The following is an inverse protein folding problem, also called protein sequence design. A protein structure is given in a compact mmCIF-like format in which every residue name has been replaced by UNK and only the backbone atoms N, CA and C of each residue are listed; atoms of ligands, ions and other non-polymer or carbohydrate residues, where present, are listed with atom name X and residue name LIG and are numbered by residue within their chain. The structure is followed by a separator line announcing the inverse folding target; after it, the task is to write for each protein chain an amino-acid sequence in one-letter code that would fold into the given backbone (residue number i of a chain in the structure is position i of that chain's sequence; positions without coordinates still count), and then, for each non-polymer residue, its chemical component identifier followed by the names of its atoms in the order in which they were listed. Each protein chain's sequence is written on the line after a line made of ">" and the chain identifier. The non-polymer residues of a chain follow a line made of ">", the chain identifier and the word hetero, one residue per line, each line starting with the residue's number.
data_IF_437719232917
#
_entry.id   IF_437719232917
#
_cell.length_a   1.000
_cell.length_b   1.000
_cell.length_c   1.000
_cell.angle_alpha   90.00
_cell.angle_beta   90.00
_cell.angle_gamma   90.00
#
_symmetry.space_group_name_H-M   'P 1'
#
loop_
_entity.id
_entity.type
_entity.pdbx_description
1 polymer ?
#
# COMPACT_ATOMS: atom_id res chain seq x y z
N UNK A 1 -11.90 17.90 35.63
CA UNK A 1 -10.84 17.67 34.58
C UNK A 1 -10.32 17.15 34.64
N UNK A 2 -10.32 16.01 34.51
CA UNK A 2 -9.17 14.95 34.56
C UNK A 2 -7.81 15.35 33.64
N UNK A 3 -6.95 15.24 34.20
CA UNK A 3 -5.52 15.33 33.77
C UNK A 3 -5.24 14.39 33.16
N UNK A 4 -5.07 14.55 31.55
CA UNK A 4 -4.61 14.03 30.60
C UNK A 4 -3.24 13.88 30.97
N UNK A 5 -2.83 12.74 31.61
CA UNK A 5 -0.89 12.18 31.88
C UNK A 5 -0.70 12.51 30.67
N UNK A 6 0.30 13.62 30.17
CA UNK A 6 1.16 13.39 28.95
C UNK A 6 2.21 12.84 29.04
N UNK A 7 2.42 11.53 28.69
CA UNK A 7 3.44 10.44 28.64
C UNK A 7 4.66 11.58 28.52
N UNK A 8 5.55 11.35 29.33
CA UNK A 8 6.43 12.16 29.05
C UNK A 8 7.64 11.68 28.42
N UNK A 9 7.62 10.00 28.51
CA UNK A 9 8.85 8.69 27.50
C UNK A 9 7.82 7.50 27.70
N UNK A 10 8.16 7.26 26.68
CA UNK A 10 7.97 5.18 26.21
C UNK A 10 8.37 4.68 27.17
N UNK A 11 9.28 5.11 28.12
CA UNK A 11 10.37 3.90 28.82
C UNK A 11 9.23 2.83 29.94
N UNK A 12 8.29 3.81 30.54
CA UNK A 12 7.44 2.75 31.15
C UNK A 12 6.75 1.71 30.33
N UNK A 13 5.90 1.86 28.74
CA UNK A 13 5.62 1.14 28.17
C UNK A 13 6.48 0.02 27.54
N UNK A 14 7.76 0.34 27.18
CA UNK A 14 8.91 -0.66 26.60
C UNK A 14 9.28 -1.57 27.85
N UNK A 15 9.43 -1.05 28.99
CA UNK A 15 9.16 -1.98 30.27
C UNK A 15 8.52 -3.27 30.61
N UNK A 16 7.04 -2.68 29.61
CA UNK A 16 6.11 -3.70 29.62
C UNK A 16 6.10 -4.96 28.53
N UNK A 17 7.61 -4.30 27.68
CA UNK A 17 7.04 -5.46 26.75
C UNK A 17 8.31 -6.28 27.28
N UNK A 18 9.13 -6.64 28.25
CA UNK A 18 9.79 -7.60 28.79
C UNK A 18 9.00 -8.32 29.72
N UNK A 19 8.00 -7.93 30.10
CA UNK A 19 6.96 -8.95 30.96
C UNK A 19 6.99 -10.17 30.68
N UNK A 20 6.89 -11.18 31.07
CA UNK A 20 6.37 -12.35 31.10
C UNK A 20 4.55 -12.62 30.08
N UNK A 21 4.22 -11.82 30.88
CA UNK A 21 2.85 -11.81 30.51
C UNK A 21 2.23 -11.55 29.08
N UNK A 22 1.19 -12.21 28.23
CA UNK A 22 1.16 -11.53 27.44
C UNK A 22 -0.06 -10.56 27.20
N UNK A 23 -0.92 -10.37 28.06
CA UNK A 23 -1.49 -9.18 28.46
C UNK A 23 -1.13 -8.20 28.15
N UNK A 24 0.30 -7.94 28.86
CA UNK A 24 1.19 -6.72 29.26
C UNK A 24 1.34 -6.73 27.76
N UNK A 25 2.16 -7.48 27.34
CA UNK A 25 2.68 -7.22 26.21
C UNK A 25 1.69 -6.98 25.09
N UNK A 26 0.57 -6.99 24.49
CA UNK A 26 -0.31 -6.69 23.85
C UNK A 26 -0.97 -5.09 24.18
N UNK A 27 -1.05 -5.01 25.77
CA UNK A 27 -1.64 -3.41 26.21
C UNK A 27 -0.02 -2.31 25.65
N UNK A 28 1.05 -3.01 25.69
CA UNK A 28 2.06 -2.07 25.68
C UNK A 28 2.16 -1.89 24.31
N UNK A 29 2.32 -2.63 23.36
CA UNK A 29 2.21 -2.84 22.20
C UNK A 29 0.91 -1.79 21.02
N UNK A 30 -0.56 -1.81 21.86
CA UNK A 30 -1.29 -0.95 21.72
C UNK A 30 -0.74 0.30 21.89
N UNK A 31 -0.56 0.43 22.91
CA UNK A 31 0.17 1.81 23.37
C UNK A 31 0.76 2.45 22.84
N UNK A 32 2.09 1.76 22.46
CA UNK A 32 3.38 2.43 21.45
C UNK A 32 2.64 2.47 20.06
N UNK A 33 1.74 1.88 19.42
CA UNK A 33 1.56 2.20 18.20
C UNK A 33 0.64 3.71 18.28
N UNK A 34 -0.35 3.82 19.65
CA UNK A 34 -0.65 5.32 19.50
C UNK A 34 0.51 6.58 20.07
N UNK A 35 1.22 6.20 20.45
CA UNK A 35 2.54 7.50 20.84
C UNK A 35 3.93 7.11 19.57
N UNK A 36 3.50 6.16 18.64
CA UNK A 36 4.95 6.12 18.14
C UNK A 36 5.84 7.41 17.38
N UNK A 37 4.73 8.27 17.22
CA UNK A 37 5.02 9.49 16.45
C UNK A 37 5.80 10.40 17.15
N UNK A 38 5.32 10.49 18.48
CA UNK A 38 5.94 11.32 19.49
C UNK A 38 7.38 10.69 20.26
N UNK A 39 7.47 9.43 20.25
CA UNK A 39 8.97 8.76 20.63
C UNK A 39 9.90 7.34 19.68
N UNK A 40 9.39 7.52 18.51
CA UNK A 40 10.19 6.48 17.78
C UNK A 40 11.72 7.01 17.72
N UNK A 41 12.16 8.02 18.45
CA UNK A 41 13.64 7.44 18.66
C UNK A 41 13.48 6.94 20.17
N UNK A 42 12.80 6.77 20.83
CA UNK A 42 13.21 5.50 21.97
C UNK A 42 12.65 3.99 21.71
N UNK A 43 11.68 4.43 20.81
CA UNK A 43 11.02 3.01 20.70
C UNK A 43 12.15 2.16 19.64
N UNK A 44 12.74 2.93 18.80
CA UNK A 44 13.91 2.65 17.98
C UNK A 44 14.88 1.22 18.38
N UNK A 45 15.24 2.00 20.07
CA UNK A 45 15.86 1.58 20.65
C UNK A 45 15.67 0.02 21.00
N UNK A 46 14.18 -0.12 21.12
CA UNK A 46 13.94 -1.81 21.30
C UNK A 46 13.03 -2.47 20.26
N UNK A 47 13.24 -2.08 19.12
CA UNK A 47 12.98 -2.69 18.06
C UNK A 47 13.49 -4.43 17.70
N UNK A 48 14.73 -4.66 18.45
CA UNK A 48 14.75 -6.26 18.28
C UNK A 48 13.69 -7.19 19.23
N UNK A 49 13.17 -6.22 20.42
CA UNK A 49 12.75 -6.75 20.91
C UNK A 49 10.90 -6.67 20.28
N UNK A 50 10.84 -6.10 19.52
CA UNK A 50 9.31 -6.11 18.67
C UNK A 50 9.48 -6.79 17.84
N UNK A 51 10.49 -7.25 17.19
CA UNK A 51 10.78 -8.08 16.04
C UNK A 51 10.73 -9.86 16.48
N UNK A 52 11.63 -9.86 17.63
CA UNK A 52 11.43 -11.05 18.05
C UNK A 52 9.89 -11.71 18.35
N UNK A 53 9.19 -10.58 18.62
CA UNK A 53 7.52 -11.10 18.87
C UNK A 53 6.86 -10.76 17.36
N UNK A 54 7.24 -10.62 16.59
CA UNK A 54 6.35 -10.34 15.03
C UNK A 54 6.82 -12.00 15.28
N UNK A 55 8.57 -12.19 14.89
CA UNK A 55 8.87 -13.68 14.37
C UNK A 55 8.21 -15.22 15.24
N UNK A 56 7.74 -14.58 16.43
CA UNK A 56 6.97 -15.58 17.48
C UNK A 56 5.38 -15.79 16.55
N UNK A 57 5.70 -16.85 16.10
CA UNK A 57 4.42 -17.65 15.50
C UNK A 57 3.38 -18.24 16.65
N UNK A 58 4.16 -18.41 18.07
CA UNK A 58 2.49 -18.59 18.81
C UNK A 58 2.10 -17.46 19.33
N UNK A 59 2.82 -16.57 18.92
CA UNK A 59 1.99 -14.90 19.54
C UNK A 59 0.38 -14.40 18.86
N UNK A 60 -0.60 -14.82 19.71
CA UNK A 60 -1.07 -13.87 18.42
C UNK A 60 -1.80 -12.16 17.79
N UNK A 61 -0.42 -11.60 18.83
CA UNK A 61 -0.52 -10.54 18.14
C UNK A 61 0.56 -10.09 17.26
N UNK A 62 1.11 -11.46 16.78
CA UNK A 62 2.50 -10.95 16.03
C UNK A 62 2.04 -9.63 14.50
N UNK A 63 1.06 -9.44 14.12
CA UNK A 63 0.52 -8.49 13.21
C UNK A 63 0.58 -6.94 13.73
N UNK A 64 0.39 -6.82 15.36
CA UNK A 64 0.36 -5.50 15.61
C UNK A 64 1.81 -5.06 15.83
N UNK A 65 2.46 -6.34 16.22
CA UNK A 65 3.83 -5.73 16.30
C UNK A 65 4.80 -5.38 15.12
N UNK A 66 4.20 -6.22 14.18
CA UNK A 66 4.84 -5.96 12.51
C UNK A 66 4.21 -4.14 12.48
N UNK A 67 3.13 -3.96 12.64
CA UNK A 67 2.81 -2.49 12.30
C UNK A 67 3.23 -1.40 13.31
N UNK A 68 3.69 -1.65 14.46
CA UNK A 68 4.57 -0.77 15.62
C UNK A 68 5.40 -0.64 14.30
N UNK A 69 6.74 -1.61 14.05
CA UNK A 69 7.58 -1.54 13.29
C UNK A 69 7.86 -0.84 12.51
N UNK A 70 6.75 -1.42 11.65
CA UNK A 70 6.66 -0.64 10.31
C UNK A 70 6.43 1.10 10.48
N UNK A 71 5.70 1.48 11.15
CA UNK A 71 5.16 3.15 11.88
C UNK A 71 6.96 4.05 12.53
N UNK A 72 7.75 3.01 13.17
CA UNK A 72 9.09 3.36 13.76
C UNK A 72 9.96 3.84 12.44
N UNK A 73 9.98 2.37 11.36
CA UNK A 73 10.94 2.62 10.43
C UNK A 73 10.47 3.81 9.82
N UNK A 74 9.23 4.00 9.16
CA UNK A 74 9.04 5.40 8.77
C UNK A 74 9.18 6.68 9.38
N UNK A 75 9.26 6.83 10.03
CA UNK A 75 9.72 8.10 10.85
C UNK A 75 10.94 8.20 10.90
N UNK A 76 12.12 6.72 10.90
CA UNK A 76 13.42 6.68 10.58
C UNK A 76 13.73 7.18 9.30
N UNK A 77 12.71 6.85 8.37
CA UNK A 77 13.32 7.16 7.04
C UNK A 77 13.33 6.23 6.07
N UNK A 78 13.31 5.04 6.96
CA UNK A 78 13.52 3.66 5.79
C UNK A 78 12.54 3.31 5.66
N UNK A 79 12.15 3.60 4.41
CA UNK A 79 10.96 3.24 4.20
C UNK A 79 10.55 1.95 3.24
N UNK A 80 11.67 1.18 3.29
CA UNK A 80 11.71 -0.35 2.31
C UNK A 80 11.03 -1.41 3.55
N UNK A 81 12.29 -0.67 4.49
CA UNK A 81 11.43 -2.11 5.67
C UNK A 81 10.20 -1.54 6.20
N UNK A 82 9.83 -0.10 6.39
CA UNK A 82 8.34 0.09 6.76
C UNK A 82 7.31 -0.45 5.49
N UNK A 83 7.37 -0.84 4.60
CA UNK A 83 6.98 -1.47 3.86
C UNK A 83 7.19 -2.94 4.16
N UNK A 84 7.93 -3.51 4.25
CA UNK A 84 8.13 -4.94 4.37
C UNK A 84 7.26 -5.71 5.40
N UNK A 85 7.32 -4.82 6.56
CA UNK A 85 6.86 -4.82 8.13
C UNK A 85 5.30 -4.66 7.72
N UNK A 86 4.91 -3.34 6.74
CA UNK A 86 3.32 -2.94 6.90
C UNK A 86 2.84 -4.22 5.98
N UNK A 87 3.46 -4.98 4.96
CA UNK A 87 2.88 -5.97 4.11
C UNK A 87 2.76 -7.17 5.37
N UNK A 88 3.74 -7.44 6.13
CA UNK A 88 3.63 -8.13 7.49
C UNK A 88 2.18 -7.73 8.60
N UNK A 89 2.20 -6.33 8.69
CA UNK A 89 0.85 -6.58 8.97
C UNK A 89 -0.34 -6.83 9.03
N UNK A 90 -0.67 -7.15 7.53
CA UNK A 90 -2.13 -7.84 7.08
C UNK A 90 -3.24 -7.09 6.93
N UNK A 91 -4.10 -7.50 7.88
CA UNK A 91 -5.23 -6.99 7.90
C UNK A 91 -5.69 -5.40 8.76
N UNK A 92 -4.28 -5.23 9.67
CA UNK A 92 -3.94 -4.28 10.81
C UNK A 92 -3.29 -2.75 9.92
N UNK A 93 -2.69 -2.84 8.55
CA UNK A 93 -2.72 -2.14 7.82
C UNK A 93 -3.42 -1.21 6.93
N UNK A 94 -4.54 -0.47 7.65
CA UNK A 94 -5.78 0.16 6.70
C UNK A 94 -4.93 0.92 5.23
N UNK A 95 -5.52 0.41 4.44
CA UNK A 95 -4.85 1.27 3.11
C UNK A 95 -6.36 2.54 2.94
N UNK A 96 -7.43 2.31 3.87
CA UNK A 96 -8.13 3.31 4.25
C UNK A 96 -7.79 4.52 4.70
N UNK A 97 -6.84 4.65 5.40
CA UNK A 97 -6.37 5.41 5.85
C UNK A 97 -5.80 7.19 5.44
N UNK A 98 -6.71 7.78 6.23
CA UNK A 98 -5.46 9.11 5.31
C UNK A 98 -4.46 10.00 6.32
N UNK A 99 -3.69 9.17 6.22
CA UNK A 99 -2.51 9.51 7.48
C UNK A 99 -1.51 9.80 6.61
N UNK A 100 -0.14 10.84 6.76
CA UNK A 100 0.82 10.51 6.46
C UNK A 100 1.87 9.43 5.89
N UNK A 101 1.70 8.58 7.41
CA UNK A 101 2.13 7.19 6.95
C UNK A 101 1.45 6.02 6.15
N UNK A 102 0.20 6.19 6.20
CA UNK A 102 -0.12 5.27 5.16
C UNK A 102 0.12 5.49 3.49
N UNK A 103 -0.32 7.07 3.32
CA UNK A 103 -0.42 7.75 1.86
C UNK A 103 0.96 7.68 1.48
N UNK A 104 2.41 7.48 2.18
CA UNK A 104 3.54 7.34 2.15
C UNK A 104 3.89 5.96 1.79
N UNK A 105 3.33 5.32 2.95
CA UNK A 105 3.53 3.53 2.48
C UNK A 105 3.12 3.28 1.00
N UNK A 106 1.76 3.36 0.87
CA UNK A 106 1.09 3.06 -0.44
C UNK A 106 1.65 3.74 -1.42
N UNK A 107 1.92 4.79 -1.63
CA UNK A 107 2.98 5.36 -3.37
C UNK A 107 4.05 4.80 -2.81
N UNK A 108 4.88 4.12 -2.25
CA UNK A 108 5.85 3.34 -2.25
C UNK A 108 5.32 1.80 -2.42
N UNK A 109 4.57 1.61 -2.08
CA UNK A 109 3.81 0.24 -2.68
C UNK A 109 3.69 0.13 -3.97
N UNK A 110 2.88 1.17 -4.90
CA UNK A 110 2.41 1.10 -5.91
C UNK A 110 4.04 1.44 -6.83
N UNK A 111 5.12 1.97 -6.29
CA UNK A 111 6.38 2.64 -7.09
C UNK A 111 7.19 1.32 -7.43
N UNK A 112 6.96 0.40 -6.09
CA UNK A 112 7.85 -0.56 -6.50
C UNK A 112 6.99 -2.01 -6.90
N UNK A 113 5.85 -2.15 -6.81
CA UNK A 113 5.09 -2.84 -7.88
C UNK A 113 5.27 -2.51 -9.20
N UNK A 114 5.24 -1.47 -9.40
CA UNK A 114 5.31 -1.45 -11.24
C UNK A 114 6.51 -1.31 -11.55
N UNK A 115 7.87 -1.14 -10.62
CA UNK A 115 8.92 -1.45 -11.07
C UNK A 115 9.06 -2.55 -11.47
N UNK A 116 8.35 -3.74 -10.70
CA UNK A 116 8.61 -5.31 -10.72
C UNK A 116 7.56 -5.78 -11.94
N UNK A 117 6.24 -5.24 -12.06
CA UNK A 117 5.57 -5.43 -13.56
C UNK A 117 6.54 -5.23 -14.62
N UNK A 118 7.29 -4.02 -14.84
CA UNK A 118 8.48 -3.46 -15.91
C UNK A 118 9.53 -3.98 -16.06
N UNK A 119 9.89 -4.57 -14.84
CA UNK A 119 11.27 -5.86 -15.01
C UNK A 119 10.58 -7.05 -15.92
N UNK A 120 9.59 -7.59 -15.23
CA UNK A 120 8.65 -8.86 -15.63
C UNK A 120 9.13 -8.69 -16.98
N UNK A 121 8.28 -7.38 -17.66
CA UNK A 121 8.21 -7.52 -18.76
C UNK A 121 9.78 -7.13 -20.12
N UNK A 122 10.85 -6.88 -19.47
CA UNK A 122 12.08 -6.98 -20.12
C UNK A 122 12.82 -8.47 -19.82
N UNK A 123 12.77 -8.82 -19.01
CA UNK A 123 13.42 -10.01 -18.97
C UNK A 123 12.18 -11.61 -19.65
N UNK A 124 12.19 -12.20 -20.58
CA UNK A 124 11.07 -13.03 -20.70
C UNK A 124 11.18 -14.21 -20.29
N UNK A 125 12.37 -14.03 -19.54
CA UNK A 125 12.51 -15.54 -18.29
C UNK A 125 12.57 -15.74 -17.01
N UNK A 126 12.35 -15.07 -16.46
CA UNK A 126 12.08 -15.23 -14.50
C UNK A 126 10.63 -14.64 -14.58
N UNK A 127 10.17 -15.39 -14.36
CA UNK A 127 8.58 -14.99 -13.63
C UNK A 127 9.11 -14.73 -12.00
N UNK A 128 9.68 -13.66 -11.46
CA UNK A 128 10.40 -12.97 -10.53
C UNK A 128 8.92 -12.82 -9.27
N UNK A 129 8.06 -14.08 -9.11
CA UNK A 129 6.85 -13.88 -8.49
C UNK A 129 6.71 -12.46 -7.52
N UNK A 130 5.58 -11.95 -7.91
CA UNK A 130 5.71 -10.34 -7.01
C UNK A 130 4.73 -11.18 -5.59
N UNK A 131 5.58 -10.52 -4.81
CA UNK A 131 5.30 -10.81 -3.29
C UNK A 131 3.61 -10.61 -3.29
N UNK A 132 2.46 -11.78 -2.87
CA UNK A 132 1.49 -11.89 -3.19
C UNK A 132 0.58 -10.65 -2.54
N UNK A 133 1.46 -10.47 -1.04
CA UNK A 133 0.90 -9.15 -0.37
C UNK A 133 0.89 -7.70 -0.64
N UNK A 134 2.11 -7.47 -1.60
CA UNK A 134 2.42 -6.31 -2.40
C UNK A 134 0.81 -6.38 -2.97
N UNK A 135 0.98 -7.68 -3.96
CA UNK A 135 -0.39 -7.51 -5.26
C UNK A 135 -1.71 -7.28 -4.31
N UNK A 136 -1.59 -7.96 -3.16
CA UNK A 136 -3.11 -7.61 -2.80
C UNK A 136 -3.16 -6.24 -1.95
N UNK A 137 -2.52 -5.53 -1.93
CA UNK A 137 -2.30 -4.36 -1.13
C UNK A 137 -2.74 -3.23 -2.46
N UNK A 138 -2.02 -3.38 -3.66
CA UNK A 138 -2.41 -2.58 -4.98
C UNK A 138 -3.73 -2.89 -5.32
N UNK A 139 -4.54 -4.14 -5.13
CA UNK A 139 -5.45 -4.35 -5.45
C UNK A 139 -6.41 -3.64 -4.93
N UNK A 140 -6.85 -3.73 -3.33
CA UNK A 140 -7.54 -2.76 -2.71
C UNK A 140 -7.51 -1.14 -2.89
N UNK A 141 -6.24 -1.23 -3.25
CA UNK A 141 -6.22 0.47 -3.55
C UNK A 141 -6.97 0.62 -4.46
N UNK A 142 -6.46 0.11 -5.72
CA UNK A 142 -7.53 0.44 -7.04
C UNK A 142 -8.78 0.19 -6.67
N UNK A 143 -9.23 -0.99 -5.82
CA UNK A 143 -10.45 -1.29 -5.86
C UNK A 143 -11.09 -0.08 -4.93
N UNK A 144 -10.40 0.08 -3.93
CA UNK A 144 -10.69 1.51 -3.11
C UNK A 144 -10.86 2.86 -4.23
N UNK A 145 -10.23 2.90 -4.81
CA UNK A 145 -10.15 4.21 -5.74
C UNK A 145 -11.54 4.07 -6.63
N UNK A 146 -11.65 3.19 -7.51
CA UNK A 146 -13.13 2.87 -7.75
C UNK A 146 -14.16 2.99 -7.39
N UNK A 147 -13.95 2.27 -5.94
CA UNK A 147 -15.78 2.74 -4.86
C UNK A 147 -15.53 4.07 -4.99
N UNK A 148 -14.60 4.35 -5.04
CA UNK A 148 -15.00 6.22 -4.20
C UNK A 148 -14.86 7.11 -5.50
N UNK A 149 -15.37 6.37 -6.72
CA UNK A 149 -15.26 7.42 -7.93
C UNK A 149 -14.21 8.04 -8.60
N UNK A 150 -13.01 7.71 -7.75
CA UNK A 150 -11.49 9.03 -8.31
C UNK A 150 -11.10 8.05 -9.58
N UNK A 151 -12.22 7.67 -10.54
CA UNK A 151 -11.50 7.04 -11.95
C UNK A 151 -10.46 7.71 -12.30
N UNK A 152 -9.79 8.72 -12.45
CA UNK A 152 -8.88 9.21 -13.15
C UNK A 152 -7.18 8.85 -12.32
N UNK A 153 -7.49 8.71 -11.09
CA UNK A 153 -6.84 7.88 -9.50
C UNK A 153 -6.25 6.59 -10.35
N UNK A 154 -7.50 5.87 -10.20
CA UNK A 154 -7.55 3.98 -10.97
C UNK A 154 -6.70 3.77 -11.77
N UNK A 155 -7.28 4.74 -13.22
CA UNK A 155 -6.80 4.93 -14.53
C UNK A 155 -4.92 4.99 -14.53
N UNK A 156 -4.60 6.10 -13.81
CA UNK A 156 -3.32 6.69 -13.52
C UNK A 156 -2.67 5.14 -12.77
N UNK A 157 -3.26 4.62 -11.90
CA UNK A 157 -2.57 3.46 -11.44
C UNK A 157 -2.57 2.12 -12.19
N UNK A 158 -3.66 2.34 -12.70
CA UNK A 158 -3.47 0.61 -13.64
C UNK A 158 -2.82 0.81 -14.28
N UNK A 159 -2.20 1.82 -15.27
CA UNK A 159 -1.80 2.52 -15.98
C UNK A 159 0.05 1.57 -16.19
N UNK A 160 0.20 2.72 -14.86
CA UNK A 160 1.29 2.51 -14.02
C UNK A 160 1.97 0.41 -13.87
N UNK A 161 0.91 0.19 -13.42
CA UNK A 161 0.98 -1.19 -12.25
C UNK A 161 0.76 -2.25 -13.84
N UNK A 162 1.01 -1.50 -14.67
CA UNK A 162 0.31 -2.57 -16.01
C UNK A 162 -0.90 -3.67 -15.89
N UNK A 163 -2.06 -3.25 -15.12
CA UNK A 163 -3.19 -3.86 -14.77
C UNK A 163 -4.44 -3.43 -15.77
N UNK A 164 -4.61 -3.49 -16.80
CA UNK A 164 -5.12 -3.56 -18.20
C UNK A 164 -6.82 -3.81 -18.11
N UNK A 165 -6.72 -5.58 -16.97
CA UNK A 165 -7.74 -5.49 -16.55
C UNK A 165 -8.44 -4.59 -15.82
N UNK A 166 -8.02 -3.91 -14.70
CA UNK A 166 -8.44 -2.73 -13.55
C UNK A 166 -8.60 -1.57 -14.45
N UNK A 167 -7.72 -1.29 -15.83
CA UNK A 167 -8.24 -0.06 -16.52
C UNK A 167 -9.42 -0.42 -17.16
N UNK A 168 -9.30 -1.52 -17.77
CA UNK A 168 -11.08 -1.81 -18.24
C UNK A 168 -12.28 -1.32 -17.24
N UNK A 169 -12.03 -1.93 -16.24
CA UNK A 169 -12.91 -1.90 -15.87
C UNK A 169 -13.23 -0.57 -15.32
N UNK A 170 -12.28 0.02 -15.06
CA UNK A 170 -12.17 2.19 -14.38
C UNK A 170 -13.01 2.31 -15.42
N UNK A 171 -12.59 2.24 -16.66
CA UNK A 171 -13.41 2.94 -18.04
C UNK A 171 -14.64 2.51 -18.16
N UNK A 172 -15.22 1.50 -17.64
CA UNK A 172 -16.92 1.08 -17.85
C UNK A 172 -17.72 1.86 -16.78
N UNK A 173 -16.82 1.65 -15.82
CA UNK A 173 -17.83 2.01 -14.63
C UNK A 173 -18.08 3.82 -14.61
N UNK A 174 -17.00 4.54 -15.28
CA UNK A 174 -16.75 6.18 -15.55
C UNK A 174 -18.33 6.51 -16.69
N UNK A 175 -18.64 7.11 -15.72
CA UNK A 175 -20.03 7.87 -16.64
C UNK A 175 -20.03 8.65 -17.86
N UNK A 176 -18.53 8.85 -17.92
CA UNK A 176 -17.92 10.03 -19.23
C UNK A 176 -16.94 9.38 -19.75
N UNK A 177 -17.20 8.44 -20.86
CA UNK A 177 -16.21 7.61 -21.41
C UNK A 177 -15.37 8.01 -22.17
N UNK A 178 -16.03 9.21 -22.89
CA UNK A 178 -15.40 10.30 -23.48
C UNK A 178 -14.04 11.21 -22.85
N UNK A 179 -14.22 11.83 -21.68
CA UNK A 179 -13.20 12.12 -20.79
C UNK A 179 -12.56 11.22 -20.74
N UNK A 180 -12.65 10.05 -20.37
CA UNK A 180 -11.77 8.58 -19.96
C UNK A 180 -10.88 8.28 -20.57
N UNK A 181 -11.69 8.18 -21.92
CA UNK A 181 -10.86 7.82 -23.23
C UNK A 181 -9.39 8.77 -23.41
N UNK A 182 -9.93 10.20 -22.89
CA UNK A 182 -8.84 11.24 -23.54
C UNK A 182 -8.04 11.15 -22.68
N UNK A 183 -8.28 11.25 -21.28
CA UNK A 183 -7.09 10.96 -20.25
C UNK A 183 -6.28 10.02 -20.28
N UNK A 184 -6.84 8.77 -20.86
CA UNK A 184 -6.23 7.21 -21.11
C UNK A 184 -4.76 8.08 -22.26
N UNK A 185 -5.44 8.08 -23.44
CA UNK A 185 -4.97 9.10 -24.22
C UNK A 185 -3.41 9.62 -23.73
N UNK A 186 -3.55 10.81 -22.91
CA UNK A 186 -2.75 11.55 -22.48
C UNK A 186 -1.45 10.33 -21.61
N UNK A 187 -2.12 9.75 -20.93
CA UNK A 187 -1.24 8.69 -19.96
C UNK A 187 -0.18 7.88 -20.40
N UNK A 188 -0.73 7.61 -21.81
CA UNK A 188 -0.14 6.90 -22.82
C UNK A 188 1.06 7.45 -23.01
N UNK A 189 1.10 9.18 -23.24
CA UNK A 189 2.00 9.84 -23.58
C UNK A 189 3.51 9.51 -22.29
N UNK A 190 2.88 10.04 -21.09
CA UNK A 190 3.82 9.59 -20.33
C UNK A 190 4.38 8.66 -20.04
N UNK A 191 3.78 7.74 -19.25
CA UNK A 191 3.95 6.44 -19.04
C UNK A 191 3.61 5.19 -19.78
N UNK A 192 3.50 5.15 -21.25
CA UNK A 192 3.93 4.21 -21.77
C UNK A 192 5.00 4.47 -23.30
N UNK A 193 5.94 3.53 -22.19
CA UNK A 193 7.02 3.62 -23.25
C UNK A 193 7.46 2.23 -24.42
N UNK A 194 6.99 1.32 -23.19
CA UNK A 194 7.33 0.26 -24.21
C UNK A 194 5.95 -0.07 -24.93
N UNK A 195 7.25 -0.43 -26.76
CA UNK A 195 5.91 -0.83 -27.93
C UNK A 195 4.67 -1.55 -27.68
N UNK A 196 5.13 -3.03 -27.06
CA UNK A 196 4.50 -4.08 -26.98
C UNK A 196 3.09 -3.56 -26.19
N UNK A 197 3.17 -3.27 -25.07
CA UNK A 197 2.57 -2.84 -23.95
C UNK A 197 1.11 -1.98 -24.48
N UNK A 198 2.35 -0.94 -25.07
CA UNK A 198 1.49 0.29 -25.67
C UNK A 198 0.80 -0.26 -27.00
N UNK A 199 0.82 -1.09 -28.04
CA UNK A 199 -0.01 -2.08 -28.64
C UNK A 199 -1.10 -2.64 -27.91
N UNK A 200 -1.15 -3.27 -26.64
CA UNK A 200 -1.93 -3.65 -25.59
C UNK A 200 -2.84 -2.68 -25.23
N UNK A 201 -2.65 -1.60 -24.97
CA UNK A 201 -3.08 -0.63 -24.23
C UNK A 201 -4.41 -0.11 -25.45
N UNK A 202 -3.56 0.47 -26.31
CA UNK A 202 -4.71 1.20 -27.46
C UNK A 202 -5.28 -0.06 -28.05
N UNK A 203 -5.27 -1.21 -27.95
CA UNK A 203 -5.98 -2.21 -28.59
C UNK A 203 -7.36 -2.13 -27.37
N UNK A 204 -6.86 -1.66 -26.21
CA UNK A 204 -7.94 -2.43 -25.34
C UNK A 204 -8.86 -0.65 -25.40
N UNK A 205 -8.12 -0.03 -25.48
CA UNK A 205 -9.30 1.75 -25.78
C UNK A 205 -9.84 2.10 -27.24
N UNK A 206 -9.14 0.90 -27.82
CA UNK A 206 -9.86 1.19 -29.63
C UNK A 206 -11.05 0.08 -29.06
N UNK A 207 -10.94 -0.80 -28.49
CA UNK A 207 -12.23 -1.83 -27.99
C UNK A 207 -13.46 -0.68 -27.36
N UNK A 208 -13.29 0.42 -26.86
CA UNK A 208 -14.47 1.16 -26.16
C UNK A 208 -14.59 1.97 -26.75
N UNK A 209 -13.72 2.64 -27.99
CA UNK A 209 -14.29 3.68 -28.71
C UNK A 209 -14.64 3.30 -29.21
N UNK A 210 -15.00 2.18 -30.36
CA UNK A 210 -16.04 1.58 -31.44
C UNK A 210 -17.41 1.23 -30.61
N UNK A 211 -17.26 0.91 -29.39
CA UNK A 211 -18.79 0.97 -28.77
C UNK A 211 -19.33 1.82 -28.58
N UNK A 212 -19.01 3.14 -28.40
CA UNK A 212 -19.16 4.34 -27.95
C UNK A 212 -19.72 5.16 -29.36
N UNK A 213 -19.34 4.63 -30.39
CA UNK A 213 -19.61 4.35 -32.27
C UNK A 213 -20.99 4.16 -32.49
N UNK A 214 -21.19 2.84 -31.67
CA UNK A 214 -21.97 2.19 -32.45
C UNK A 214 -23.37 2.58 -31.29
N UNK A 215 -23.42 2.96 -30.34
CA UNK A 215 -24.61 3.75 -29.20
C UNK A 215 -24.97 4.62 -29.70
N UNK A 216 -24.48 5.43 -31.02
CA UNK A 216 -24.85 7.07 -31.40
C UNK A 216 -25.61 6.78 -32.94
N UNK A 217 -25.64 5.34 -33.08
CA UNK A 217 -26.72 5.00 -34.77
C UNK A 217 -27.74 4.43 -34.18
#
# INVERSE_FOLDING_TARGET
>A
MAATATVSSAGGILAMLHEPAEELKLHALASLNSVVHLFYPEISTSIPAIESMYEDDEFDQRQLAALVVSKVFYYLGELNDALSYALGAGPLFDVSEDSDYALALLAKALDEYASFKTRASKAMEEEENVDPRLEAIVERMLERCILDGKYQQAMGMAVECRRLDKLEEAIVQCANIHGALSYCINLSHQYVSHREYRSEFFAVLLKYTRLCRIQII
#
